data_IF_650293947243
#
_entry.id   IF_650293947243
#
_cell.length_a   1.000
_cell.length_b   1.000
_cell.length_c   1.000
_cell.angle_alpha   90.00
_cell.angle_beta   90.00
_cell.angle_gamma   90.00
#
_symmetry.space_group_name_H-M   'P 1'
#
loop_
_entity.id
_entity.type
_entity.pdbx_description
1 polymer ?
#
# COMPACT_ATOMS: atom_id res chain seq x y z
N UNK A 1 8.45 -5.54 14.47
CA UNK A 1 10.02 -5.59 13.87
C UNK A 1 10.25 -6.43 13.22
N UNK A 2 10.00 -6.30 11.79
CA UNK A 2 11.22 -5.41 10.76
C UNK A 2 10.91 -5.28 9.15
N UNK A 3 9.73 -3.67 9.35
CA UNK A 3 9.48 -3.50 7.87
C UNK A 3 9.98 -2.23 7.34
N UNK A 4 11.07 -1.62 8.37
CA UNK A 4 11.28 -0.14 8.26
C UNK A 4 12.70 -0.41 7.40
N UNK A 5 13.99 -1.40 7.42
CA UNK A 5 15.19 -1.25 6.76
C UNK A 5 14.46 -1.45 5.26
N UNK A 6 14.05 -2.65 4.28
CA UNK A 6 13.72 -2.64 3.25
C UNK A 6 13.36 -1.61 2.39
N UNK A 7 12.57 -0.31 2.45
CA UNK A 7 12.96 0.54 1.72
C UNK A 7 13.47 1.45 2.38
N UNK A 8 14.00 1.88 2.92
CA UNK A 8 15.21 2.76 3.21
C UNK A 8 16.44 2.94 2.48
N UNK A 9 16.14 4.22 1.84
CA UNK A 9 17.34 4.75 0.90
C UNK A 9 17.05 3.92 -0.20
N UNK A 10 16.08 3.03 -0.75
CA UNK A 10 16.22 2.36 -1.61
C UNK A 10 14.60 2.74 -2.61
N UNK A 11 14.72 3.92 -3.40
CA UNK A 11 13.88 5.27 -4.21
C UNK A 11 13.42 4.35 -5.18
N UNK A 12 13.89 3.37 -5.55
CA UNK A 12 13.11 2.31 -6.51
C UNK A 12 11.98 1.61 -6.21
N UNK A 13 12.21 0.60 -4.87
CA UNK A 13 11.74 -0.40 -4.33
C UNK A 13 10.19 1.03 -3.58
N UNK A 14 10.66 2.06 -3.32
CA UNK A 14 9.57 2.91 -2.52
C UNK A 14 8.64 3.19 -3.96
N UNK A 15 9.17 3.77 -5.27
CA UNK A 15 8.07 4.04 -6.06
C UNK A 15 7.51 3.13 -6.76
N UNK A 16 7.98 1.50 -6.68
CA UNK A 16 7.13 0.77 -7.38
C UNK A 16 6.28 0.04 -6.15
N UNK A 17 6.85 0.57 -4.96
CA UNK A 17 5.39 0.27 -3.47
C UNK A 17 4.19 0.92 -3.91
N UNK A 18 4.25 2.32 -4.33
CA UNK A 18 3.85 3.51 -4.69
C UNK A 18 2.74 3.09 -5.64
N UNK A 19 3.08 3.05 -6.82
CA UNK A 19 2.60 2.20 -8.09
C UNK A 19 1.73 1.38 -7.64
N UNK A 20 2.34 0.54 -6.89
CA UNK A 20 1.15 -0.69 -6.48
C UNK A 20 0.05 -0.34 -5.45
N UNK A 21 0.43 0.71 -4.55
CA UNK A 21 -0.56 1.52 -3.61
C UNK A 21 -1.54 1.98 -4.58
N UNK A 22 -1.24 2.91 -5.31
CA UNK A 22 -2.24 3.84 -6.58
C UNK A 22 -2.58 2.69 -7.56
N UNK A 23 -3.10 1.47 -7.92
CA UNK A 23 -3.35 0.89 -8.87
C UNK A 23 -4.47 0.24 -7.79
N UNK A 24 -3.82 -0.09 -6.28
CA UNK A 24 -5.43 -0.49 -5.53
C UNK A 24 -5.94 -0.04 -5.39
N UNK A 25 -5.74 1.10 -5.16
CA UNK A 25 -6.94 2.51 -4.61
C UNK A 25 -6.93 3.20 -6.11
N UNK A 26 -7.01 2.70 -7.34
CA UNK A 26 -7.69 3.38 -8.38
C UNK A 26 -8.80 1.96 -9.00
N UNK A 27 -8.54 0.81 -8.72
CA UNK A 27 -9.34 -0.47 -8.67
C UNK A 27 -10.43 -0.08 -7.17
N UNK A 28 -10.23 0.78 -6.29
CA UNK A 28 -11.09 0.72 -5.44
C UNK A 28 -12.38 2.25 -5.89
N UNK A 29 -11.29 3.22 -6.41
CA UNK A 29 -12.38 4.07 -6.71
C UNK A 29 -13.23 4.20 -8.21
N UNK A 30 -12.74 3.60 -9.28
CA UNK A 30 -13.61 2.76 -10.51
C UNK A 30 -14.97 1.75 -10.00
N UNK A 31 -15.15 1.33 -8.07
CA UNK A 31 -16.35 1.19 -8.22
C UNK A 31 -16.85 1.89 -7.21
N UNK A 32 -16.41 3.63 -7.24
CA UNK A 32 -17.07 3.71 -6.20
C UNK A 32 -16.44 3.48 -4.46
N UNK A 33 -15.59 3.08 -3.94
CA UNK A 33 -15.29 2.62 -3.33
C UNK A 33 -13.93 3.38 -2.90
N UNK A 34 -14.04 4.79 -1.97
CA UNK A 34 -13.03 5.11 -1.40
C UNK A 34 -12.63 4.82 0.09
N UNK A 35 -10.98 4.39 0.24
CA UNK A 35 -10.06 3.30 1.79
C UNK A 35 -10.27 4.39 2.79
N UNK A 36 -10.47 6.08 2.35
CA UNK A 36 -10.49 6.91 3.92
C UNK A 36 -9.36 6.88 5.16
N UNK A 37 -8.94 5.68 5.23
CA UNK A 37 -7.98 5.22 6.31
C UNK A 37 -6.36 4.81 5.31
N UNK A 38 -6.02 5.42 4.65
CA UNK A 38 -4.87 4.97 4.04
C UNK A 38 -3.39 5.65 5.02
N UNK A 39 -2.83 4.10 5.56
CA UNK A 39 -1.78 4.21 6.35
C UNK A 39 -0.66 3.38 6.57
N UNK A 40 0.71 3.31 7.00
CA UNK A 40 1.39 2.37 6.72
C UNK A 40 0.59 0.83 7.59
N UNK A 41 0.30 0.87 8.29
CA UNK A 41 -0.47 -0.17 9.32
C UNK A 41 -1.25 -0.85 8.74
N UNK A 42 -2.45 -0.26 7.28
CA UNK A 42 -3.40 -0.79 6.42
C UNK A 42 -2.46 -1.32 4.84
N UNK A 43 -1.13 -1.22 5.09
CA UNK A 43 -0.12 -1.42 3.70
C UNK A 43 0.51 -2.52 4.42
N UNK A 44 -0.02 -4.06 3.71
CA UNK A 44 0.88 -5.16 4.20
C UNK A 44 1.70 -5.22 3.13
N UNK A 45 3.12 -5.35 3.17
CA UNK A 45 4.31 -5.70 2.12
C UNK A 45 4.48 -7.21 2.50
N UNK A 46 4.88 -7.82 1.33
CA UNK A 46 5.75 -8.86 1.27
C UNK A 46 7.23 -8.59 2.11
N UNK A 47 8.15 -9.79 2.59
CA UNK A 47 9.27 -9.75 3.17
C UNK A 47 10.68 -8.82 2.46
N UNK A 48 10.56 -9.11 1.11
CA UNK A 48 11.54 -8.42 0.04
C UNK A 48 10.54 -7.70 -0.08
N UNK A 49 9.51 -6.59 0.19
CA UNK A 49 8.81 -5.19 0.16
C UNK A 49 8.23 -5.37 -1.55
N UNK A 50 8.81 -6.61 -2.29
CA UNK A 50 8.08 -6.08 -3.65
C UNK A 50 6.69 -6.17 -4.46
N UNK A 51 5.39 -7.05 -3.28
CA UNK A 51 4.03 -7.15 -3.39
C UNK A 51 3.49 -6.15 -2.03
N UNK A 52 2.51 -5.38 -2.16
CA UNK A 52 1.87 -4.90 -1.76
C UNK A 52 0.53 -5.07 -1.72
N UNK A 53 0.21 -5.01 -0.48
CA UNK A 53 -1.47 -5.50 -0.61
C UNK A 53 -2.64 -4.06 0.43
N UNK A 54 -3.36 -3.69 -0.06
CA UNK A 54 -3.89 -2.64 0.68
C UNK A 54 -5.09 -3.21 1.74
N UNK A 55 -5.52 -3.12 2.67
CA UNK A 55 -6.16 -3.77 3.55
C UNK A 55 -7.30 -2.98 5.08
N UNK A 56 -8.02 -3.72 5.47
CA UNK A 56 -8.96 -3.39 6.09
C UNK A 56 -9.66 -1.70 5.72
N UNK A 57 -10.66 -2.25 5.17
CA UNK A 57 -11.61 -1.37 4.68
C UNK A 57 -13.32 -0.92 5.73
N UNK A 58 -12.64 -1.27 7.05
CA UNK A 58 -13.76 -0.71 8.13
C UNK A 58 -14.60 0.56 7.95
N UNK A 59 -13.25 1.44 7.29
CA UNK A 59 -13.55 3.04 6.99
C UNK A 59 -14.43 3.10 5.63
N UNK A 60 -13.86 2.28 4.58
CA UNK A 60 -14.74 2.49 3.20
C UNK A 60 -16.05 2.87 2.90
N UNK A 61 -16.45 3.59 1.53
CA UNK A 61 -17.13 3.53 2.05
C UNK A 61 -17.08 4.44 0.11
#
# INVERSE_FOLDING_TARGET
ITQGHVFWRNDELVRDALLQLTDALGACHVRGLYHRDVKPENILCSADGRALRLVDFGLAS
#
